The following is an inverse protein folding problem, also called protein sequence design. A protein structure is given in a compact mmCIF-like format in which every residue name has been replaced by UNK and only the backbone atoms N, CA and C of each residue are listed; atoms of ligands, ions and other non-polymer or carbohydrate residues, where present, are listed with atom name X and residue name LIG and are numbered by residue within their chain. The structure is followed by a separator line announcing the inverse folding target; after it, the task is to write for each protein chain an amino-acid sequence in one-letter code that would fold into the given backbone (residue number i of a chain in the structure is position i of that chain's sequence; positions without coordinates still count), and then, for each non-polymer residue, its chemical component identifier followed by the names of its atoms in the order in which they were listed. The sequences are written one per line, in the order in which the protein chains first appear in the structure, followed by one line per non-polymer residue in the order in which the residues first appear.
data_IF_846433828793
#
_entry.id   IF_846433828793
#
_cell.length_a   1.000
_cell.length_b   1.000
_cell.length_c   1.000
_cell.angle_alpha   90.00
_cell.angle_beta   90.00
_cell.angle_gamma   90.00
#
_symmetry.space_group_name_H-M   'P 1'
#
loop_
_entity.id
_entity.type
_entity.pdbx_description
1 polymer ?
#
# COMPACT_ATOMS: atom_id res chain seq x y z
N UNK A 1 -9.15 -22.59 3.11
CA UNK A 1 -9.80 -22.82 4.32
C UNK A 1 -10.68 -21.05 4.39
N UNK A 2 -11.67 -21.30 5.03
CA UNK A 2 -12.09 -20.00 5.33
C UNK A 2 -12.17 -19.96 6.62
N UNK A 3 -11.55 -18.78 7.54
CA UNK A 3 -11.62 -18.03 8.99
C UNK A 3 -12.15 -16.98 9.73
N UNK A 4 -13.26 -16.55 9.71
CA UNK A 4 -13.60 -15.41 10.08
C UNK A 4 -13.60 -14.43 8.81
N UNK A 5 -14.60 -14.67 8.37
CA UNK A 5 -14.98 -13.64 6.97
C UNK A 5 -16.12 -13.17 6.56
N UNK A 6 -16.52 -12.16 6.47
CA UNK A 6 -18.03 -12.10 5.75
C UNK A 6 -17.85 -11.64 4.34
N UNK A 7 -18.79 -11.90 3.85
CA UNK A 7 -18.81 -11.80 2.19
C UNK A 7 -19.86 -11.04 2.03
N UNK A 8 -19.78 -10.23 0.86
CA UNK A 8 -20.55 -9.74 0.40
C UNK A 8 -21.24 -10.58 -1.30
N UNK A 9 -22.48 -10.15 -1.30
CA UNK A 9 -22.68 -10.73 -2.73
C UNK A 9 -22.04 -10.99 -4.37
N UNK A 10 -22.07 -12.07 -5.25
CA UNK A 10 -21.45 -12.25 -6.21
C UNK A 10 -20.04 -12.64 -5.90
N UNK A 11 -19.63 -13.30 -4.57
CA UNK A 11 -18.03 -13.22 -4.72
C UNK A 11 -17.62 -14.90 -5.52
N UNK A 12 -16.78 -14.87 -6.15
CA UNK A 12 -16.11 -16.16 -6.73
C UNK A 12 -14.90 -15.97 -6.04
N UNK A 13 -14.57 -17.09 -5.48
CA UNK A 13 -13.43 -17.81 -4.77
C UNK A 13 -12.75 -18.97 -4.82
N UNK A 14 -11.58 -19.08 -5.81
CA UNK A 14 -11.42 -20.41 -6.46
C UNK A 14 -10.06 -20.73 -6.22
N UNK A 15 -9.96 -21.89 -6.10
CA UNK A 15 -8.19 -22.57 -5.92
C UNK A 15 -7.32 -21.71 -4.81
N UNK A 16 -7.95 -21.29 -3.82
CA UNK A 16 -7.28 -20.98 -2.88
C UNK A 16 -5.93 -22.37 -2.06
N UNK A 17 -4.84 -22.00 -2.27
CA UNK A 17 -4.04 -22.97 -1.90
C UNK A 17 -3.91 -23.64 -0.45
N UNK A 18 -4.15 -22.79 0.36
CA UNK A 18 -3.55 -22.19 1.92
C UNK A 18 -4.73 -21.86 2.79
N UNK A 19 -5.10 -20.42 2.89
CA UNK A 19 -6.72 -19.97 3.47
C UNK A 19 -7.09 -18.54 3.30
N UNK A 20 -8.00 -18.00 3.68
CA UNK A 20 -8.15 -16.92 3.61
C UNK A 20 -8.97 -16.45 5.34
N UNK A 21 -8.48 -15.45 6.06
CA UNK A 21 -8.85 -15.25 7.46
C UNK A 21 -8.60 -14.15 7.69
N UNK A 22 -9.87 -13.57 8.14
CA UNK A 22 -9.93 -11.76 8.86
C UNK A 22 -9.89 -11.11 7.99
N UNK A 23 -11.37 -11.18 7.03
CA UNK A 23 -11.44 -10.63 6.09
C UNK A 23 -12.85 -9.89 5.47
N UNK A 24 -12.90 -8.96 5.75
CA UNK A 24 -14.38 -8.28 5.08
C UNK A 24 -14.32 -8.41 3.59
N UNK A 25 -14.73 -9.06 2.44
CA UNK A 25 -14.87 -9.24 1.29
C UNK A 25 -16.23 -8.55 0.38
N UNK A 26 -16.15 -6.97 0.06
CA UNK A 26 -17.19 -6.55 -0.54
C UNK A 26 -17.65 -7.46 -2.03
N UNK A 27 -18.55 -7.20 -2.74
CA UNK A 27 -19.18 -7.66 -3.65
C UNK A 27 -18.77 -7.57 -4.93
N UNK A 28 -19.30 -8.53 -5.73
CA UNK A 28 -18.68 -8.34 -7.40
C UNK A 28 -17.46 -8.90 -7.00
N UNK A 29 -16.36 -9.33 -6.56
CA UNK A 29 -15.27 -9.60 -5.95
C UNK A 29 -14.56 -11.07 -6.31
N UNK A 30 -13.56 -11.22 -7.41
CA UNK A 30 -13.16 -12.27 -7.99
C UNK A 30 -11.91 -12.56 -7.06
N UNK A 31 -11.84 -13.93 -6.19
CA UNK A 31 -10.27 -14.39 -5.76
C UNK A 31 -9.89 -15.52 -6.29
N UNK A 32 -8.83 -16.11 -7.34
CA UNK A 32 -8.32 -17.42 -7.44
C UNK A 32 -7.10 -17.30 -7.70
N UNK A 33 -6.60 -18.62 -7.86
CA UNK A 33 -5.66 -19.14 -7.85
C UNK A 33 -4.54 -17.96 -6.62
N UNK A 34 -4.93 -17.61 -5.43
CA UNK A 34 -3.78 -17.54 -4.62
C UNK A 34 -3.62 -18.43 -3.63
N UNK A 35 -2.24 -18.04 -3.01
CA UNK A 35 -1.63 -19.28 -1.91
C UNK A 35 -2.35 -18.53 -0.75
N UNK A 36 -2.23 -17.56 -0.15
CA UNK A 36 -2.99 -16.95 1.02
C UNK A 36 -3.83 -15.31 1.38
N UNK A 37 -4.46 -15.37 1.89
CA UNK A 37 -4.89 -14.02 2.36
C UNK A 37 -5.89 -13.79 3.62
N UNK A 38 -4.98 -12.92 4.96
CA UNK A 38 -5.03 -13.09 5.86
C UNK A 38 -4.68 -11.71 6.67
N UNK A 39 -5.35 -11.19 7.55
CA UNK A 39 -4.76 -10.80 8.68
C UNK A 39 -4.29 -11.45 9.99
N UNK A 40 -3.21 -10.62 10.16
CA UNK A 40 -2.27 -11.20 11.73
C UNK A 40 -2.54 -10.55 12.68
N UNK A 41 -2.97 -10.70 13.52
CA UNK A 41 -3.24 -9.16 14.86
C UNK A 41 -3.51 -8.23 14.76
N UNK A 42 -3.44 -7.07 15.31
CA UNK A 42 -3.91 -5.84 14.52
C UNK A 42 -3.07 -5.21 13.75
N UNK A 43 -3.58 -4.54 12.55
CA UNK A 43 -2.46 -3.82 11.51
C UNK A 43 -2.98 -2.27 11.10
N UNK A 44 -2.26 -2.00 11.10
CA UNK A 44 -2.58 -0.16 10.91
C UNK A 44 -2.51 -0.35 8.98
N UNK A 45 -2.48 -1.61 8.24
CA UNK A 45 -2.24 -1.48 7.31
C UNK A 45 -1.31 -0.65 6.27
N UNK A 46 0.04 -0.22 6.66
CA UNK A 46 0.52 0.73 6.61
C UNK A 46 0.82 2.31 7.18
N UNK A 47 -0.38 2.43 7.51
CA UNK A 47 -0.11 3.61 7.89
C UNK A 47 0.45 4.06 9.77
N UNK A 48 1.09 5.17 9.15
CA UNK A 48 1.89 5.15 10.35
C UNK A 48 3.05 4.32 10.49
N UNK A 49 3.95 3.91 9.19
CA UNK A 49 5.12 3.81 8.81
C UNK A 49 6.09 4.95 9.06
N UNK A 50 7.17 4.71 9.59
CA UNK A 50 8.20 6.47 9.68
C UNK A 50 8.87 5.39 7.74
N UNK A 51 9.69 6.66 7.59
CA UNK A 51 10.38 6.66 5.96
C UNK A 51 10.91 7.27 5.73
N UNK A 52 12.38 6.88 5.98
CA UNK A 52 13.78 7.60 5.58
C UNK A 52 14.34 8.45 4.94
N UNK A 53 13.61 9.38 4.53
CA UNK A 53 13.84 10.12 3.43
C UNK A 53 14.73 11.14 3.24
N UNK A 54 15.46 11.55 2.09
CA UNK A 54 16.74 12.65 1.96
C UNK A 54 17.80 11.84 2.35
N UNK A 55 17.86 11.36 3.51
CA UNK A 55 18.94 10.67 4.32
C UNK A 55 18.54 8.79 4.96
N UNK A 56 19.22 8.31 4.39
CA UNK A 56 19.94 6.69 4.77
C UNK A 56 20.11 6.88 6.25
N UNK A 57 20.63 7.78 6.80
CA UNK A 57 21.08 7.72 7.93
C UNK A 57 19.95 7.84 9.13
N UNK A 58 18.85 8.57 8.96
CA UNK A 58 17.63 9.15 9.22
C UNK A 58 17.65 10.36 9.37
N UNK A 59 16.93 11.12 10.27
CA UNK A 59 16.77 12.09 11.00
C UNK A 59 15.47 13.43 9.91
N UNK A 60 15.14 12.78 9.02
CA UNK A 60 14.11 13.10 7.96
C UNK A 60 12.92 12.11 7.90
N UNK A 61 12.39 11.50 8.70
CA UNK A 61 11.54 10.22 8.68
C UNK A 61 10.42 11.06 8.50
N UNK A 62 9.47 10.52 7.70
CA UNK A 62 7.91 10.97 7.54
C UNK A 62 7.32 9.80 7.44
N UNK A 63 6.19 9.87 8.51
CA UNK A 63 5.34 8.85 8.83
C UNK A 63 4.25 8.89 7.42
N UNK A 64 4.37 7.99 7.10
CA UNK A 64 3.44 7.43 5.90
C UNK A 64 2.18 6.88 6.06
N UNK A 65 0.80 7.82 5.75
CA UNK A 65 -0.49 7.26 5.60
C UNK A 65 -1.44 7.82 4.59
N UNK A 66 -2.67 7.03 4.26
CA UNK A 66 -3.52 7.24 3.49
C UNK A 66 -3.69 8.73 2.47
N UNK A 67 -3.66 9.48 3.37
CA UNK A 67 -3.66 10.76 2.86
C UNK A 67 -2.56 11.64 2.81
N UNK A 68 -1.53 11.38 2.85
CA UNK A 68 -0.32 11.80 2.68
C UNK A 68 -0.29 12.63 1.43
N UNK A 69 0.17 14.20 1.66
CA UNK A 69 0.42 14.77 0.51
C UNK A 69 1.81 15.19 0.28
N UNK A 70 2.48 15.50 -0.42
CA UNK A 70 3.74 16.18 -1.18
C UNK A 70 4.28 17.63 0.05
N UNK A 71 3.25 18.04 0.13
CA UNK A 71 3.33 19.86 1.37
C UNK A 71 3.14 19.54 2.64
N UNK A 72 2.52 18.10 2.69
CA UNK A 72 2.62 17.68 4.12
C UNK A 72 3.70 17.31 4.34
N UNK A 73 4.80 15.92 3.31
CA UNK A 73 5.75 15.20 3.83
C UNK A 73 6.92 16.76 3.36
N UNK A 74 6.70 17.39 2.86
CA UNK A 74 7.72 18.36 2.37
C UNK A 74 7.82 19.12 3.94
N UNK A 75 6.77 19.59 4.67
CA UNK A 75 7.10 20.29 6.19
C UNK A 75 7.33 19.56 7.13
N UNK A 76 7.19 18.29 7.13
CA UNK A 76 8.02 16.80 8.02
C UNK A 76 9.35 16.58 7.76
N UNK A 77 9.49 16.90 6.76
CA UNK A 77 11.17 16.56 6.00
C UNK A 77 12.03 18.18 6.28
N UNK A 78 11.76 18.81 5.94
CA UNK A 78 12.12 20.20 6.16
C UNK A 78 12.03 21.38 6.71
N UNK A 79 11.05 21.42 7.87
CA UNK A 79 10.84 22.15 9.44
C UNK A 79 11.13 21.84 10.60
N UNK A 80 12.41 20.74 10.21
CA UNK A 80 12.86 19.89 11.67
C UNK A 80 14.01 21.22 12.53
N UNK A 81 13.54 22.10 12.02
CA UNK A 81 14.15 23.14 13.20
C UNK A 81 13.04 23.84 14.07
N UNK A 82 11.57 23.30 13.89
CA UNK A 82 10.19 23.92 14.20
C UNK A 82 9.96 22.17 14.70
N UNK A 83 10.76 21.98 16.43
CA UNK A 83 10.19 20.72 16.94
C UNK A 83 8.85 20.46 17.07
N UNK A 84 8.35 21.30 17.81
CA UNK A 84 6.65 21.74 18.51
C UNK A 84 5.96 21.22 17.48
N UNK A 85 6.36 21.91 16.03
CA UNK A 85 5.08 21.16 14.71
C UNK A 85 5.21 20.38 14.28
N UNK A 86 6.81 19.84 14.24
CA UNK A 86 6.97 18.71 13.67
C UNK A 86 5.99 17.21 14.79
N UNK A 87 6.78 17.64 16.17
CA UNK A 87 5.74 16.31 16.85
C UNK A 87 4.20 16.49 16.89
N UNK A 88 3.78 17.61 16.89
CA UNK A 88 1.98 18.10 16.35
C UNK A 88 1.20 17.34 15.24
N UNK A 89 2.16 17.42 13.95
CA UNK A 89 1.93 16.56 12.93
C UNK A 89 2.57 15.15 13.07
N UNK A 90 3.30 14.54 13.87
CA UNK A 90 3.22 13.43 13.23
C UNK A 90 1.93 13.14 14.57
N UNK A 91 1.70 13.42 15.67
CA UNK A 91 0.91 13.26 16.49
C UNK A 91 -0.30 12.89 15.79
N UNK A 92 -0.83 13.64 15.25
CA UNK A 92 -1.72 13.52 14.22
C UNK A 92 -2.05 12.14 12.81
N UNK A 93 -1.01 12.24 12.69
CA UNK A 93 -0.48 10.80 11.64
C UNK A 93 -0.64 9.64 12.64
N UNK A 94 -0.36 9.65 13.79
CA UNK A 94 -0.05 8.13 14.47
C UNK A 94 -1.74 8.24 14.77
N UNK A 95 -2.59 9.06 15.13
CA UNK A 95 -3.58 9.35 15.62
C UNK A 95 -4.61 8.31 14.38
N UNK A 96 -4.47 8.66 13.57
CA UNK A 96 -4.99 8.76 12.18
C UNK A 96 -4.89 6.99 11.94
N UNK A 97 -3.25 6.61 11.81
CA UNK A 97 -3.47 5.46 11.95
C UNK A 97 -3.93 4.59 13.04
N UNK A 98 -4.18 4.78 14.19
CA UNK A 98 -4.52 4.46 15.51
C UNK A 98 -5.96 4.19 15.00
N UNK A 99 -6.60 4.84 14.83
CA UNK A 99 -8.14 4.79 14.24
C UNK A 99 -8.46 3.48 12.93
N UNK A 100 -7.06 3.42 12.14
CA UNK A 100 -7.06 2.55 11.02
C UNK A 100 -7.20 1.07 11.26
N UNK A 101 -5.92 0.68 12.37
CA UNK A 101 -5.36 0.13 13.50
C UNK A 101 -7.07 -1.02 13.51
N UNK A 102 -6.92 -2.01 12.65
CA UNK A 102 -7.68 -3.36 13.13
C UNK A 102 -7.37 -5.03 13.21
N UNK A 103 -8.04 -5.55 13.09
CA UNK A 103 -7.56 -7.10 13.23
C UNK A 103 -8.48 -7.54 12.18
N UNK A 104 -9.46 -6.86 11.32
CA UNK A 104 -9.92 -7.35 9.94
C UNK A 104 -9.36 -6.46 8.87
N UNK A 105 -9.33 -7.14 7.58
CA UNK A 105 -8.69 -6.73 6.49
C UNK A 105 -10.26 -6.63 6.01
N UNK A 106 -10.09 -5.62 5.15
CA UNK A 106 -11.27 -4.80 4.11
C UNK A 106 -10.84 -4.80 2.10
N UNK A 107 -11.64 -5.78 1.85
CA UNK A 107 -11.44 -6.01 0.39
C UNK A 107 -12.47 -5.30 -0.26
N UNK A 108 -12.46 -3.96 -1.00
CA UNK A 108 -13.70 -3.37 -1.54
C UNK A 108 -14.26 -3.78 -2.51
N UNK A 109 -15.46 -3.48 -3.26
CA UNK A 109 -16.22 -3.72 -4.26
C UNK A 109 -15.72 -4.03 -5.54
N UNK A 110 -15.73 -4.87 -6.37
CA UNK A 110 -15.43 -5.25 -7.55
C UNK A 110 -14.00 -5.58 -7.96
N UNK A 111 -13.26 -5.74 -6.74
CA UNK A 111 -12.09 -6.22 -6.74
C UNK A 111 -11.78 -7.52 -7.14
N UNK A 112 -10.44 -7.11 -8.40
CA UNK A 112 -10.00 -8.87 -8.74
C UNK A 112 -8.34 -8.97 -8.30
N UNK A 113 -8.60 -10.72 -7.57
CA UNK A 113 -7.01 -10.61 -7.30
C UNK A 113 -7.16 -12.21 -8.04
N UNK A 114 -5.91 -12.26 -8.81
CA UNK A 114 -6.09 -13.54 -9.60
C UNK A 114 -4.12 -14.06 -9.41
N UNK A 115 -3.81 -15.25 -9.64
CA UNK A 115 -2.79 -15.99 -9.48
C UNK A 115 -1.62 -15.15 -8.48
N UNK A 116 -1.80 -14.74 -7.22
CA UNK A 116 -1.13 -13.76 -5.85
C UNK A 116 -0.96 -15.18 -5.46
N UNK A 117 0.29 -14.59 -4.86
CA UNK A 117 1.20 -15.39 -3.86
C UNK A 117 0.58 -15.23 -2.20
N UNK A 118 1.38 -14.71 -1.43
CA UNK A 118 0.86 -14.28 0.24
C UNK A 118 0.68 -13.04 0.09
N UNK A 119 -0.88 -12.72 0.65
CA UNK A 119 -1.30 -11.05 0.69
C UNK A 119 -1.64 -11.10 2.19
N UNK A 120 -0.65 -10.64 3.15
CA UNK A 120 -0.92 -10.39 4.66
C UNK A 120 -1.07 -8.81 4.35
N UNK A 121 -2.14 -8.71 5.63
CA UNK A 121 -2.16 -7.43 6.14
C UNK A 121 -2.43 -5.65 5.32
N UNK A 122 -3.25 -6.20 4.42
CA UNK A 122 -3.70 -5.40 3.52
C UNK A 122 -4.86 -5.29 3.01
N UNK A 123 -4.83 -3.91 3.25
CA UNK A 123 -6.62 -2.96 2.88
C UNK A 123 -6.44 -2.65 1.08
N UNK A 124 -7.85 -3.15 0.68
CA UNK A 124 -7.62 -2.99 -0.99
C UNK A 124 -8.98 -2.75 -0.69
N UNK A 125 -8.55 -0.90 -1.58
CA UNK A 125 -10.27 -0.39 -1.99
C UNK A 125 -10.71 -0.56 -3.35
N UNK A 126 -12.07 -0.44 -3.10
CA UNK A 126 -13.11 -0.75 -4.66
C UNK A 126 -12.25 -0.87 -6.22
N UNK A 127 -12.42 -1.48 -6.85
CA UNK A 127 -11.75 -1.65 -8.40
C UNK A 127 -10.53 -1.83 -8.22
N UNK A 128 -9.66 -2.45 -7.15
CA UNK A 128 -8.50 -2.56 -7.56
C UNK A 128 -8.17 -3.88 -8.36
N UNK A 129 -7.21 -4.02 -9.06
CA UNK A 129 -6.41 -5.16 -10.05
C UNK A 129 -5.53 -5.59 -9.21
N UNK A 130 -5.36 -6.74 -8.34
CA UNK A 130 -4.22 -7.32 -8.02
C UNK A 130 -3.93 -8.96 -9.12
N UNK A 131 -2.90 -9.04 -9.72
CA UNK A 131 -2.59 -10.23 -11.16
C UNK A 131 -1.17 -10.38 -10.68
N UNK A 132 -1.20 -11.75 -10.44
CA UNK A 132 0.03 -12.45 -9.99
C UNK A 132 1.45 -11.60 -9.06
N UNK A 133 1.01 -11.02 -8.61
CA UNK A 133 1.75 -10.65 -7.27
C UNK A 133 2.19 -11.19 -6.38
N UNK A 134 3.26 -11.54 -6.07
CA UNK A 134 4.11 -12.26 -5.31
C UNK A 134 4.30 -12.39 -4.07
N UNK A 135 4.30 -11.38 -3.50
CA UNK A 135 3.89 -11.19 -1.90
C UNK A 135 3.44 -9.67 -1.30
N UNK A 136 2.61 -9.76 -0.82
CA UNK A 136 1.93 -8.09 -0.11
C UNK A 136 1.63 -8.01 1.26
N UNK A 137 3.01 -7.01 1.95
CA UNK A 137 2.64 -7.54 3.86
C UNK A 137 2.28 -5.78 3.90
N UNK A 138 1.54 -5.45 4.75
CA UNK A 138 1.12 -4.21 5.91
C UNK A 138 1.24 -3.13 4.99
N UNK A 139 0.04 -3.17 3.93
CA UNK A 139 -0.62 -2.07 3.22
C UNK A 139 -1.66 -1.51 2.87
N UNK A 140 -1.66 -0.49 1.94
CA UNK A 140 -2.90 -0.05 1.60
C UNK A 140 -2.83 0.13 -0.06
N UNK A 141 -4.15 -0.44 -0.34
CA UNK A 141 -4.22 -0.21 -1.88
C UNK A 141 -5.55 0.83 -2.12
N UNK A 142 -5.67 2.19 -2.38
CA UNK A 142 -6.44 3.23 -2.23
C UNK A 142 -7.09 3.28 -3.57
N UNK A 143 -7.38 2.03 -4.01
CA UNK A 143 -8.22 2.16 -5.38
C UNK A 143 -9.38 3.04 -5.43
N UNK A 144 -10.44 3.25 -6.45
CA UNK A 144 -11.91 3.36 -6.59
C UNK A 144 -12.24 3.34 -8.08
N UNK A 145 -13.40 3.62 -8.38
CA UNK A 145 -13.72 3.53 -9.53
C UNK A 145 -13.40 4.34 -10.48
N UNK A 146 -13.39 5.54 -10.43
CA UNK A 146 -12.40 6.41 -10.99
C UNK A 146 -11.35 6.01 -11.54
N UNK A 147 -10.04 5.95 -10.95
CA UNK A 147 -8.71 5.49 -11.03
C UNK A 147 -8.51 4.64 -10.30
N UNK A 148 -8.73 3.30 -10.73
CA UNK A 148 -8.25 1.68 -10.01
C UNK A 148 -6.95 1.51 -10.15
N UNK A 149 -6.68 1.17 -8.92
CA UNK A 149 -4.94 0.61 -8.92
C UNK A 149 -4.86 -0.81 -9.58
N UNK A 150 -3.42 -0.62 -10.13
CA UNK A 150 -3.07 -2.36 -10.86
C UNK A 150 -1.98 -2.39 -9.73
N UNK A 151 -1.76 -3.95 -9.43
CA UNK A 151 -0.50 -4.33 -8.66
C UNK A 151 -0.65 -5.41 -10.02
N UNK A 152 0.65 -5.85 -10.62
CA UNK A 152 1.02 -6.79 -11.77
C UNK A 152 1.66 -7.44 -11.07
N UNK A 153 2.49 -8.63 -12.21
CA UNK A 153 3.34 -9.44 -12.48
C UNK A 153 4.55 -9.50 -11.23
N UNK A 154 4.62 -10.80 -10.12
CA UNK A 154 5.95 -10.61 -9.50
C UNK A 154 6.31 -9.51 -8.77
N UNK A 155 5.43 -8.63 -8.29
CA UNK A 155 5.25 -7.36 -7.40
C UNK A 155 5.54 -8.15 -6.09
N UNK A 156 6.75 -7.27 -5.30
CA UNK A 156 6.87 -7.83 -4.12
C UNK A 156 6.44 -6.17 -3.38
N UNK A 157 5.67 -5.85 -2.01
CA UNK A 157 5.43 -4.98 -1.17
C UNK A 157 5.54 -5.16 0.00
N UNK A 158 6.44 -4.13 0.90
CA UNK A 158 6.16 -4.80 2.36
C UNK A 158 6.30 -2.84 3.18
N UNK A 159 5.19 -2.38 3.91
CA UNK A 159 5.05 -1.47 4.82
C UNK A 159 5.36 -0.06 3.45
N UNK A 160 3.99 -0.22 2.71
CA UNK A 160 3.53 -0.01 1.61
C UNK A 160 2.31 0.88 1.60
N UNK A 161 2.08 2.12 0.89
CA UNK A 161 0.40 2.67 0.66
C UNK A 161 0.79 2.72 -0.91
N UNK A 162 -0.32 2.51 -1.40
CA UNK A 162 -0.75 2.61 -3.22
C UNK A 162 -1.55 3.68 -3.35
N UNK A 163 -1.38 4.56 -3.81
CA UNK A 163 -2.64 5.08 -4.10
C UNK A 163 -3.22 5.01 -5.82
N UNK A 164 -4.89 5.53 -5.72
CA UNK A 164 -5.34 5.62 -6.85
C UNK A 164 -4.73 5.87 -8.20
N UNK A 165 -5.32 4.80 -9.14
CA UNK A 165 -4.57 5.51 -10.74
C UNK A 165 -3.42 4.93 -10.73
N UNK A 166 -2.91 4.63 -9.70
CA UNK A 166 -1.37 3.82 -9.87
C UNK A 166 -1.61 2.10 -10.76
N UNK A 167 -0.36 2.43 -11.18
CA UNK A 167 0.67 0.81 -12.11
C UNK A 167 1.98 0.89 -11.32
N UNK A 168 1.56 -0.36 -10.60
CA UNK A 168 3.09 -1.22 -10.00
C UNK A 168 3.09 -2.70 -10.76
N UNK A 169 3.93 -3.07 -11.86
CA UNK A 169 4.47 -3.78 -12.10
C UNK A 169 5.49 -4.48 -12.47
N UNK A 170 5.29 -5.45 -13.12
CA UNK A 170 6.58 -6.23 -13.36
C UNK A 170 7.81 -6.32 -12.35
N UNK A 171 7.61 -6.86 -11.54
CA UNK A 171 8.69 -7.20 -10.74
C UNK A 171 9.37 -6.48 -9.57
N UNK A 172 8.25 -5.13 -9.64
CA UNK A 172 8.78 -3.65 -8.86
C UNK A 172 8.83 -4.66 -7.07
N UNK A 173 10.03 -4.00 -6.34
CA UNK A 173 10.07 -4.43 -5.51
C UNK A 173 10.06 -2.79 -4.61
N UNK A 174 9.32 -2.89 -3.57
CA UNK A 174 8.74 -1.59 -2.55
C UNK A 174 9.12 -2.14 -1.21
N UNK A 175 9.33 -1.15 -0.61
CA UNK A 175 9.64 -1.48 1.31
C UNK A 175 9.71 -0.10 1.86
N UNK A 176 8.73 0.10 2.81
CA UNK A 176 8.52 1.36 3.48
C UNK A 176 8.53 2.42 2.27
N UNK A 177 7.67 2.74 1.48
CA UNK A 177 7.30 3.43 0.30
C UNK A 177 5.96 4.14 0.01
N UNK A 178 5.44 4.92 -0.50
CA UNK A 178 4.75 5.69 -0.50
C UNK A 178 4.29 6.58 -1.97
N UNK A 179 3.38 5.36 -2.67
CA UNK A 179 3.20 5.93 -3.86
C UNK A 179 2.25 6.75 -4.08
N UNK A 180 1.97 7.69 -4.33
CA UNK A 180 0.92 8.58 -4.95
C UNK A 180 -0.22 8.49 -6.02
N UNK A 181 -0.51 9.43 -6.16
CA UNK A 181 -1.97 9.32 -7.57
C UNK A 181 -1.14 8.93 -8.78
N UNK A 182 -1.63 8.28 -9.44
CA UNK A 182 -1.89 7.98 -11.05
C UNK A 182 0.76 7.78 -11.18
N UNK A 183 0.66 7.03 -10.43
CA UNK A 183 2.26 6.78 -10.52
C UNK A 183 3.03 5.58 -11.26
N UNK A 184 3.28 4.97 -12.38
CA UNK A 184 3.75 4.50 -12.99
C UNK A 184 5.49 3.82 -12.23
N UNK A 185 4.96 2.50 -11.31
CA UNK A 185 6.69 1.73 -11.32
C UNK A 185 6.84 0.25 -11.57
N UNK A 186 7.40 -0.11 -12.42
CA UNK A 186 7.84 -1.11 -13.31
C UNK A 186 8.82 -1.58 -13.81
N UNK A 187 8.90 -2.63 -15.03
CA UNK A 187 10.00 -3.14 -15.15
C UNK A 187 11.24 -3.48 -14.39
N UNK A 188 10.73 -4.05 -13.08
CA UNK A 188 11.87 -4.97 -11.79
C UNK A 188 12.65 -3.11 -11.34
N UNK A 189 11.67 -2.08 -11.39
CA UNK A 189 12.08 -0.76 -10.58
C UNK A 189 12.26 -1.54 -9.08
N UNK A 190 13.35 -1.08 -8.29
CA UNK A 190 13.17 -1.42 -6.45
C UNK A 190 13.24 -0.07 -6.23
N UNK A 191 12.52 0.35 -4.76
CA UNK A 191 12.74 0.78 -3.93
C UNK A 191 12.53 0.76 -2.45
N UNK A 192 13.48 1.68 -1.40
CA UNK A 192 13.03 1.65 0.08
C UNK A 192 12.93 3.05 0.02
N UNK A 193 12.34 3.00 1.30
CA UNK A 193 12.47 3.98 1.75
C UNK A 193 11.84 5.34 1.23
N UNK A 194 11.11 4.82 0.28
CA UNK A 194 10.73 6.34 -0.50
C UNK A 194 9.29 7.15 -0.75
N UNK A 195 8.85 8.42 -1.25
CA UNK A 195 7.87 8.39 -1.49
C UNK A 195 8.06 9.26 -3.06
N UNK A 196 7.48 8.43 -3.50
CA UNK A 196 6.59 8.93 -4.86
C UNK A 196 5.21 9.77 -4.94
N UNK A 197 5.40 11.02 -5.23
CA UNK A 197 4.09 11.74 -5.43
C UNK A 197 3.50 12.06 -6.43
N UNK A 198 2.18 12.37 -7.08
CA UNK A 198 1.74 12.25 -7.89
C UNK A 198 2.39 12.16 -9.40
N UNK A 199 1.67 10.90 -10.00
CA UNK A 199 2.28 11.27 -11.91
C UNK A 199 3.75 10.77 -11.69
N UNK A 200 4.76 10.40 -10.83
CA UNK A 200 5.83 9.90 -11.46
C UNK A 200 5.75 8.05 -12.31
N UNK A 201 7.18 8.49 -12.58
CA UNK A 201 7.09 6.91 -13.31
C UNK A 201 8.68 6.87 -13.05
N UNK A 202 8.86 5.41 -12.55
CA UNK A 202 9.94 4.78 -12.67
C UNK A 202 10.13 3.34 -12.79
N UNK A 203 10.98 3.38 -13.52
CA UNK A 203 11.46 2.08 -14.45
C UNK A 203 13.23 1.68 -14.42
N UNK A 204 13.40 0.33 -14.35
CA UNK A 204 14.72 -0.31 -14.50
C UNK A 204 15.87 0.23 -14.05
N UNK A 205 15.36 0.96 -12.47
CA UNK A 205 16.09 1.54 -11.46
C UNK A 205 16.29 1.53 -10.03
N UNK A 206 17.02 1.78 -9.16
CA UNK A 206 16.95 1.68 -7.71
C UNK A 206 16.70 2.73 -7.16
N UNK A 207 15.73 3.15 -6.14
CA UNK A 207 15.69 4.50 -5.03
C UNK A 207 15.67 4.00 -3.80
N UNK A 208 16.68 4.73 -3.37
CA UNK A 208 16.69 4.81 -1.67
C UNK A 208 16.87 5.90 -1.15
N UNK A 209 16.05 6.03 0.17
CA UNK A 209 15.44 7.41 0.51
C UNK A 209 15.16 8.11 -0.49
N UNK A 210 14.40 8.35 -0.99
CA UNK A 210 14.06 9.03 -2.75
C UNK A 210 12.29 10.03 -1.92
N UNK A 211 12.67 11.34 -2.30
CA UNK A 211 11.64 12.44 -2.14
C UNK A 211 11.07 12.33 -3.79
N UNK A 212 10.50 11.98 -4.08
CA UNK A 212 9.89 12.21 -5.29
C UNK A 212 8.93 13.01 -5.37
N UNK A 213 9.18 14.78 -6.20
CA UNK A 213 8.28 15.64 -6.08
C UNK A 213 7.20 15.04 -7.14
N UNK A 214 5.93 15.60 -7.53
CA UNK A 214 4.91 15.54 -8.30
C UNK A 214 5.39 15.74 -9.93
N UNK A 215 5.44 14.65 -11.00
CA UNK A 215 6.14 14.56 -11.92
C UNK A 215 7.42 14.49 -12.27
N UNK A 216 8.04 13.11 -11.63
CA UNK A 216 9.52 13.32 -11.44
C UNK A 216 9.50 11.99 -12.47
#
# INVERSE_FOLDING_TARGET
LFRSCELGDNVLIENVQNYIANYRIGSNVRIQNIHHLYVEGQSSFGNGIEVSVLNETGGREVMIYDKLSAHFAYILSFYRHRPVLIKKLQGMVADYAKERTSDFGYIGDNVTIVNAGAIKNVHIGDYATIEGARHLENGSINSNQYDPVHIGYSVMANDFIVCSGSRVEDGTMLTRCFVGQSCQLGHTYSASDSLFFSNCQGENGEACALFAGPYT
#
